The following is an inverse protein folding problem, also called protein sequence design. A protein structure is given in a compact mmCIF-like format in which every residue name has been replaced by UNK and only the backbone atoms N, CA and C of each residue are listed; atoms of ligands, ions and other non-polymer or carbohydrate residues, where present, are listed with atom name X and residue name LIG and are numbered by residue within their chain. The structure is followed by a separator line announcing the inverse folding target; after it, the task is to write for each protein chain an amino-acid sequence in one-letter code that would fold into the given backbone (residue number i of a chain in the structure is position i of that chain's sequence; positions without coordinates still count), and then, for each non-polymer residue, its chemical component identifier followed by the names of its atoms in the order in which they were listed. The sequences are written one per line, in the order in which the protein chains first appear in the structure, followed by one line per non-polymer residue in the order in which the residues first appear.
data_IF_991553630183
#
_entry.id   IF_991553630183
#
_cell.length_a   1.000
_cell.length_b   1.000
_cell.length_c   1.000
_cell.angle_alpha   90.00
_cell.angle_beta   90.00
_cell.angle_gamma   90.00
#
_symmetry.space_group_name_H-M   'P 1'
#
loop_
_entity.id
_entity.type
_entity.pdbx_description
1 polymer ?
#
# COMPACT_ATOMS: atom_id res chain seq x y z
N UNK A 1 -7.21 12.78 15.75
CA UNK A 1 -6.13 13.16 14.58
C UNK A 1 -5.48 12.67 14.46
N UNK A 2 -4.85 12.65 12.56
CA UNK A 2 -4.68 12.35 11.95
C UNK A 2 -3.18 12.24 12.30
N UNK A 3 -2.30 10.71 11.92
CA UNK A 3 -1.48 10.71 12.46
C UNK A 3 -0.17 10.10 11.21
N UNK A 4 0.54 9.76 11.14
CA UNK A 4 1.54 9.25 10.15
C UNK A 4 3.30 9.08 11.20
N UNK A 5 3.68 7.85 10.89
CA UNK A 5 5.08 7.15 11.45
C UNK A 5 5.42 6.10 10.56
N UNK A 6 7.05 5.88 10.87
CA UNK A 6 7.97 4.38 10.43
C UNK A 6 7.22 3.84 11.59
N UNK A 7 6.94 2.48 11.21
CA UNK A 7 6.58 1.38 12.16
C UNK A 7 8.24 0.54 12.59
N UNK A 8 8.74 0.46 13.27
CA UNK A 8 9.62 -0.29 13.64
C UNK A 8 9.80 -1.74 13.82
N UNK A 9 9.36 -2.47 13.30
CA UNK A 9 8.96 -4.32 13.06
C UNK A 9 10.25 -4.64 12.67
N UNK A 10 11.10 -4.27 11.86
CA UNK A 10 12.11 -4.76 11.16
C UNK A 10 13.41 -4.75 12.42
N UNK A 11 14.40 -5.64 12.66
CA UNK A 11 15.83 -6.04 13.33
C UNK A 11 16.53 -4.75 12.43
N UNK A 12 17.50 -4.22 13.21
CA UNK A 12 18.39 -3.52 12.59
C UNK A 12 18.97 -4.31 11.59
N UNK A 13 19.74 -3.98 10.65
CA UNK A 13 20.69 -5.00 9.87
C UNK A 13 21.85 -4.52 9.64
N UNK A 14 22.72 -5.59 10.35
CA UNK A 14 24.83 -5.62 10.59
C UNK A 14 24.54 -4.97 9.23
N UNK A 15 25.57 -4.41 8.67
CA UNK A 15 26.40 -3.95 7.34
C UNK A 15 26.92 -5.82 6.40
N UNK A 16 26.93 -6.80 7.34
CA UNK A 16 27.32 -8.25 6.51
C UNK A 16 26.29 -8.67 5.87
N UNK A 17 25.37 -8.15 6.13
CA UNK A 17 23.77 -8.91 5.38
C UNK A 17 22.84 -7.75 4.60
N UNK A 18 23.55 -6.22 4.08
CA UNK A 18 23.19 -5.60 3.44
C UNK A 18 22.92 -6.66 1.97
N UNK A 19 22.01 -5.60 1.34
CA UNK A 19 21.80 -6.43 -0.15
C UNK A 19 22.83 -6.38 -1.17
N UNK A 20 23.65 -6.10 -0.64
CA UNK A 20 24.98 -6.00 -2.06
C UNK A 20 26.03 -7.03 -1.82
N UNK A 21 26.58 -7.37 -3.06
CA UNK A 21 27.22 -9.01 -3.26
C UNK A 21 28.48 -8.67 -3.15
N UNK A 22 29.03 -7.28 -3.00
CA UNK A 22 30.70 -7.42 -3.50
C UNK A 22 31.51 -7.85 -2.24
N UNK A 23 31.26 -8.39 -1.56
CA UNK A 23 31.62 -8.81 -0.04
C UNK A 23 31.29 -10.14 0.50
N UNK A 24 30.81 -10.62 -0.35
CA UNK A 24 29.87 -11.76 0.06
C UNK A 24 30.48 -12.87 -1.03
N UNK A 25 30.95 -14.28 -0.20
CA UNK A 25 31.20 -15.88 -0.51
C UNK A 25 30.13 -15.68 -1.35
N UNK A 26 30.61 -16.84 -2.87
CA UNK A 26 29.21 -17.81 -3.34
C UNK A 26 28.31 -18.65 -2.16
N UNK A 27 29.08 -18.96 -0.78
CA UNK A 27 28.24 -19.95 -0.17
C UNK A 27 27.33 -18.81 0.46
N UNK A 28 27.99 -17.86 1.40
CA UNK A 28 27.30 -16.99 1.91
C UNK A 28 25.87 -16.25 0.88
N UNK A 29 26.20 -15.88 -0.56
CA UNK A 29 25.15 -15.44 -0.94
C UNK A 29 24.04 -16.46 -1.29
N UNK A 30 24.22 -17.45 -1.75
CA UNK A 30 23.44 -18.90 -1.21
C UNK A 30 22.77 -19.28 0.11
N UNK A 31 23.15 -18.65 1.36
CA UNK A 31 22.61 -18.88 3.01
C UNK A 31 22.07 -17.60 3.36
N UNK A 32 22.11 -16.91 2.63
CA UNK A 32 21.94 -15.64 2.97
C UNK A 32 20.35 -14.82 2.11
N UNK A 33 20.39 -15.14 1.21
CA UNK A 33 19.51 -14.46 -0.18
C UNK A 33 18.53 -16.24 -0.96
N UNK A 34 17.17 -15.60 -0.61
CA UNK A 34 15.97 -16.41 -1.21
C UNK A 34 15.63 -15.69 -2.05
N UNK A 35 15.63 -16.64 -3.27
CA UNK A 35 14.95 -15.56 -4.69
C UNK A 35 13.37 -15.56 -4.60
N UNK A 36 12.45 -15.88 -3.45
CA UNK A 36 11.25 -15.89 -3.09
C UNK A 36 10.71 -14.36 -2.34
N UNK A 37 9.21 -14.79 -2.34
CA UNK A 37 8.70 -13.47 -2.19
C UNK A 37 8.73 -13.53 -0.63
N UNK A 38 9.37 -13.88 0.24
CA UNK A 38 9.05 -13.69 1.83
C UNK A 38 10.87 -12.83 2.39
N UNK A 39 11.33 -12.27 1.40
CA UNK A 39 11.79 -11.02 1.04
C UNK A 39 10.81 -10.14 1.62
N UNK A 40 10.90 -10.09 2.83
CA UNK A 40 10.17 -8.60 3.38
C UNK A 40 11.58 -7.08 3.16
N UNK A 41 10.74 -6.01 3.32
CA UNK A 41 11.85 -4.88 2.99
C UNK A 41 12.35 -4.73 3.79
N UNK A 42 13.67 -4.54 3.81
CA UNK A 42 14.79 -4.55 5.43
C UNK A 42 14.39 -2.78 6.22
N UNK A 43 13.96 -2.13 5.20
CA UNK A 43 13.15 -1.10 5.88
C UNK A 43 11.69 -0.79 6.42
N UNK A 44 11.47 -0.28 7.71
CA UNK A 44 10.55 -0.21 8.58
C UNK A 44 9.22 0.51 7.57
N UNK A 45 7.93 0.07 7.58
CA UNK A 45 7.03 0.22 6.65
C UNK A 45 6.55 1.51 6.89
N UNK A 46 5.93 2.54 6.39
CA UNK A 46 5.47 3.62 7.01
C UNK A 46 3.30 3.48 6.88
N UNK A 47 3.41 4.11 8.04
CA UNK A 47 1.80 4.05 8.33
C UNK A 47 1.19 5.37 7.97
N UNK A 48 0.22 5.89 7.18
CA UNK A 48 -0.66 6.75 7.63
C UNK A 48 -1.89 6.86 7.72
N UNK A 49 -2.67 8.14 8.59
CA UNK A 49 -3.97 7.80 9.18
C UNK A 49 -4.72 8.66 8.22
N UNK A 50 -5.75 8.11 7.20
CA UNK A 50 -6.49 8.80 6.29
C UNK A 50 -7.84 9.34 6.72
N UNK A 51 -8.15 11.00 7.17
CA UNK A 51 -9.41 10.91 7.97
C UNK A 51 -10.24 11.98 6.61
N UNK A 52 -10.61 10.82 6.28
CA UNK A 52 -11.40 11.10 4.70
C UNK A 52 -12.85 11.91 5.09
N UNK A 53 -12.91 13.02 4.27
CA UNK A 53 -14.11 14.00 4.42
C UNK A 53 -14.72 13.78 3.16
N UNK A 54 -16.18 13.96 2.93
CA UNK A 54 -16.83 14.14 1.95
C UNK A 54 -16.26 15.25 0.57
N UNK A 55 -16.07 15.12 -0.34
CA UNK A 55 -16.03 16.17 -1.10
C UNK A 55 -16.98 17.22 -1.11
N UNK A 56 -16.09 18.38 -0.49
CA UNK A 56 -17.02 19.54 -0.66
C UNK A 56 -17.51 19.92 -1.72
N UNK A 57 -19.10 20.00 -1.80
CA UNK A 57 -20.31 19.94 -3.00
C UNK A 57 -20.58 19.21 -3.46
N UNK A 58 -20.48 17.51 -3.13
CA UNK A 58 -20.79 16.50 -3.50
C UNK A 58 -22.27 16.11 -2.54
N UNK A 59 -23.23 16.59 -3.38
CA UNK A 59 -25.03 16.34 -3.54
C UNK A 59 -25.23 14.51 -3.21
N UNK A 60 -24.89 13.89 -2.40
CA UNK A 60 -25.17 12.21 -2.30
C UNK A 60 -26.86 11.87 -2.65
N UNK A 61 -27.92 13.26 -2.93
CA UNK A 61 -29.13 13.01 -3.50
C UNK A 61 -28.93 13.64 -4.81
N UNK A 62 -28.19 14.48 -5.11
CA UNK A 62 -28.43 14.51 -6.41
C UNK A 62 -27.48 12.93 -7.62
N UNK A 63 -26.57 12.69 -7.01
CA UNK A 63 -25.77 11.87 -7.61
C UNK A 63 -26.27 10.75 -7.46
N UNK A 64 -27.38 10.17 -6.34
CA UNK A 64 -28.33 9.06 -6.27
C UNK A 64 -29.50 9.49 -7.69
N UNK A 65 -30.03 10.68 -7.28
CA UNK A 65 -31.32 10.77 -8.15
C UNK A 65 -31.03 11.01 -10.08
N UNK A 66 -29.75 11.14 -9.91
CA UNK A 66 -29.18 11.13 -11.40
C UNK A 66 -28.70 9.81 -12.31
N UNK A 67 -28.17 8.71 -11.08
CA UNK A 67 -28.41 7.10 -11.00
C UNK A 67 -29.83 7.06 -11.39
N UNK A 68 -30.71 6.89 -10.61
CA UNK A 68 -32.06 6.61 -10.87
C UNK A 68 -32.63 6.72 -11.86
N UNK A 69 -32.24 8.45 -12.25
CA UNK A 69 -32.74 8.53 -13.69
C UNK A 69 -32.21 8.07 -14.68
N UNK A 70 -30.92 7.79 -15.05
CA UNK A 70 -30.30 6.85 -15.90
C UNK A 70 -30.87 5.66 -15.63
N UNK A 71 -31.09 4.90 -14.60
CA UNK A 71 -31.36 3.22 -14.29
C UNK A 71 -33.10 3.51 -15.16
N UNK A 72 -33.98 4.42 -14.87
CA UNK A 72 -35.40 4.71 -15.62
C UNK A 72 -35.35 4.91 -16.77
N UNK A 73 -34.41 5.67 -17.43
CA UNK A 73 -34.04 5.96 -19.10
C UNK A 73 -33.60 5.15 -19.64
N UNK A 74 -33.10 3.99 -19.13
CA UNK A 74 -32.48 2.76 -19.34
C UNK A 74 -33.58 1.13 -19.39
N UNK A 75 -34.20 1.63 -19.10
CA UNK A 75 -35.77 1.00 -18.45
C UNK A 75 -36.38 1.00 -19.93
N UNK A 76 -36.87 2.33 -20.01
CA UNK A 76 -37.77 2.75 -20.80
C UNK A 76 -36.94 2.24 -22.27
N UNK A 77 -35.74 2.31 -22.61
CA UNK A 77 -35.45 1.77 -24.14
C UNK A 77 -35.50 0.11 -24.14
N UNK A 78 -35.39 -0.63 -23.18
CA UNK A 78 -35.80 -1.82 -22.85
C UNK A 78 -37.68 -1.88 -23.07
#
# INVERSE_FOLDING_TARGET
MADAGEWHINADEPTALEYGSEFKSAEQRQNYYAPDAYRSSDHDPLYVDLQLVPIAGADEVALGMLGLAGFLAWRRRR
#
